data_IF_127827200208
#
_entry.id   IF_127827200208
#
_cell.length_a   1.000
_cell.length_b   1.000
_cell.length_c   1.000
_cell.angle_alpha   90.00
_cell.angle_beta   90.00
_cell.angle_gamma   90.00
#
_symmetry.space_group_name_H-M   'P 1'
#
loop_
_entity.id
_entity.type
_entity.pdbx_description
1 polymer ?
#
# COMPACT_ATOMS: atom_id res chain seq x y z
N UNK A 1 5.41 -25.50 14.44
CA UNK A 1 5.49 -24.07 15.23
C UNK A 1 5.50 -24.30 16.96
N UNK A 2 6.63 -24.21 17.65
CA UNK A 2 6.98 -24.41 18.77
C UNK A 2 5.94 -23.44 19.64
N UNK A 3 5.39 -22.72 19.05
CA UNK A 3 4.60 -21.35 20.40
C UNK A 3 2.65 -21.71 19.95
N UNK A 4 2.66 -22.04 18.75
CA UNK A 4 1.10 -22.16 18.12
C UNK A 4 0.24 -20.85 17.75
N UNK A 5 1.45 -19.64 17.01
CA UNK A 5 1.07 -18.54 17.20
C UNK A 5 0.50 -18.79 15.94
N UNK A 6 -0.58 -17.90 15.12
CA UNK A 6 -0.51 -18.00 14.02
C UNK A 6 0.22 -17.34 12.75
N UNK A 7 0.17 -17.93 11.59
CA UNK A 7 1.49 -17.30 10.83
C UNK A 7 1.25 -16.69 9.59
N UNK A 8 0.11 -16.00 9.96
CA UNK A 8 -0.81 -15.12 8.67
C UNK A 8 0.05 -14.27 8.00
N UNK A 9 1.55 -13.52 8.30
CA UNK A 9 2.38 -12.49 7.30
C UNK A 9 3.03 -13.69 6.38
N UNK A 10 3.28 -15.23 6.14
CA UNK A 10 3.95 -16.08 6.12
C UNK A 10 3.41 -16.42 4.24
N UNK A 11 4.29 -16.49 3.79
CA UNK A 11 3.54 -16.75 2.20
C UNK A 11 2.98 -17.77 2.18
N UNK A 12 3.01 -19.16 2.66
CA UNK A 12 1.76 -20.01 2.65
C UNK A 12 0.48 -19.76 3.40
N UNK A 13 0.16 -18.52 3.76
CA UNK A 13 -0.68 -18.14 4.12
C UNK A 13 -2.00 -17.56 2.60
N UNK A 14 -0.65 -16.75 2.02
CA UNK A 14 -0.88 -16.09 0.88
C UNK A 14 -1.35 -16.92 -0.15
N UNK A 15 -0.23 -18.38 -0.45
CA UNK A 15 -0.45 -19.98 -1.52
C UNK A 15 -2.09 -20.02 -1.07
N UNK A 16 -2.49 -20.22 0.29
CA UNK A 16 -3.88 -21.10 0.21
C UNK A 16 -4.82 -20.15 0.05
N UNK A 17 -4.44 -18.92 0.02
CA UNK A 17 -5.49 -18.06 -0.71
C UNK A 17 -5.84 -18.07 -1.97
N UNK A 18 -4.42 -17.96 -2.61
CA UNK A 18 -4.91 -18.15 -4.03
C UNK A 18 -5.39 -19.25 -4.75
N UNK A 19 -5.20 -20.40 -3.88
CA UNK A 19 -5.96 -21.66 -3.99
C UNK A 19 -7.45 -21.68 -3.84
N UNK A 20 -7.55 -21.51 -2.66
CA UNK A 20 -9.31 -21.00 -1.81
C UNK A 20 -9.72 -19.94 -2.83
N UNK A 21 -9.38 -18.52 -3.46
CA UNK A 21 -9.61 -17.90 -4.23
C UNK A 21 -9.92 -18.43 -5.57
N UNK A 22 -8.91 -19.36 -6.18
CA UNK A 22 -9.67 -20.18 -7.62
C UNK A 22 -10.84 -20.91 -7.42
N UNK A 23 -10.82 -21.63 -6.60
CA UNK A 23 -11.51 -22.71 -6.38
C UNK A 23 -13.30 -21.92 -5.94
N UNK A 24 -13.11 -20.65 -5.52
CA UNK A 24 -14.42 -19.72 -5.24
C UNK A 24 -14.85 -19.33 -6.39
N UNK A 25 -14.03 -19.13 -7.40
CA UNK A 25 -14.43 -18.98 -8.83
C UNK A 25 -15.02 -19.89 -9.54
N UNK A 26 -14.18 -20.80 -9.68
CA UNK A 26 -14.55 -22.12 -10.40
C UNK A 26 -16.00 -22.70 -10.06
N UNK A 27 -16.28 -22.34 -8.39
CA UNK A 27 -17.78 -23.19 -7.67
C UNK A 27 -18.65 -21.51 -8.27
N UNK A 28 -18.40 -20.45 -8.37
CA UNK A 28 -18.84 -19.34 -8.44
C UNK A 28 -19.79 -18.77 -6.93
N UNK A 29 -18.29 -18.85 -6.45
CA UNK A 29 -19.11 -19.07 -4.97
C UNK A 29 -18.01 -17.28 -4.41
N UNK A 30 -19.03 -16.53 -4.00
CA UNK A 30 -18.40 -15.34 -3.29
C UNK A 30 -17.49 -15.59 -2.35
N UNK A 31 -15.85 -14.63 -2.09
CA UNK A 31 -15.11 -15.31 -1.88
C UNK A 31 -14.84 -13.91 -0.99
N UNK A 32 -14.57 -14.35 0.64
CA UNK A 32 -14.57 -12.93 1.34
C UNK A 32 -12.94 -13.87 2.15
N UNK A 33 -11.95 -12.85 2.73
CA UNK A 33 -10.55 -13.34 2.96
C UNK A 33 -10.14 -11.96 4.07
N UNK A 34 -9.05 -11.67 4.52
CA UNK A 34 -8.44 -11.03 5.36
C UNK A 34 -7.07 -10.15 4.76
N UNK A 35 -6.87 -9.60 5.01
CA UNK A 35 -5.76 -8.17 4.22
C UNK A 35 -4.77 -7.66 5.26
N UNK A 36 -3.79 -6.93 5.38
CA UNK A 36 -3.29 -6.49 6.74
C UNK A 36 -3.01 -7.32 8.05
N UNK A 37 -2.63 -8.66 7.62
CA UNK A 37 -2.15 -9.58 8.80
C UNK A 37 -1.03 -10.02 8.78
N UNK A 38 -0.23 -9.74 10.08
CA UNK A 38 1.13 -8.97 10.61
C UNK A 38 1.29 -10.54 11.74
N UNK A 39 2.37 -11.13 11.73
CA UNK A 39 2.65 -11.40 13.08
C UNK A 39 3.96 -9.96 14.17
N UNK A 40 4.21 -8.89 13.49
CA UNK A 40 4.52 -7.90 14.54
C UNK A 40 3.88 -7.34 15.45
N UNK A 41 4.30 -7.01 16.77
CA UNK A 41 3.83 -6.73 17.35
C UNK A 41 3.69 -4.97 17.59
N UNK A 42 4.32 -4.76 17.15
CA UNK A 42 4.89 -3.01 17.21
C UNK A 42 4.41 -2.65 15.52
N UNK A 43 4.26 -1.40 15.19
CA UNK A 43 3.86 -1.00 13.60
C UNK A 43 5.13 -0.33 13.09
N UNK A 44 6.14 -1.52 12.85
CA UNK A 44 7.27 -1.68 12.70
C UNK A 44 7.47 -1.98 10.97
N UNK A 45 8.72 -2.51 10.34
CA UNK A 45 9.04 -2.96 9.39
C UNK A 45 8.43 -3.87 8.86
N UNK A 46 8.57 -5.02 9.63
CA UNK A 46 8.04 -6.72 9.76
C UNK A 46 6.29 -6.26 9.70
N UNK A 47 5.37 -5.39 10.01
CA UNK A 47 4.21 -4.86 9.95
C UNK A 47 4.28 -4.75 8.73
N UNK A 48 4.86 -3.48 8.10
CA UNK A 48 4.47 -2.73 7.18
C UNK A 48 4.90 -4.37 5.66
N UNK A 49 6.20 -5.32 5.65
CA UNK A 49 6.05 -6.09 5.21
C UNK A 49 4.94 -6.98 4.45
N UNK A 50 4.76 -7.42 5.52
CA UNK A 50 3.15 -8.34 5.89
C UNK A 50 2.42 -8.05 5.23
N UNK A 51 1.79 -7.24 6.13
CA UNK A 51 0.89 -6.02 5.62
C UNK A 51 0.77 -5.92 4.20
N UNK A 52 1.75 -5.64 3.24
CA UNK A 52 1.87 -4.94 2.26
C UNK A 52 1.66 -6.68 1.10
N UNK A 53 2.51 -7.34 1.46
CA UNK A 53 2.26 -8.99 1.04
C UNK A 53 0.91 -9.41 1.44
N UNK A 54 0.66 -9.27 2.65
CA UNK A 54 -1.19 -10.23 2.27
C UNK A 54 -2.17 -9.24 1.92
N UNK A 55 -1.61 -7.94 1.77
CA UNK A 55 -2.89 -7.10 1.08
C UNK A 55 -3.19 -7.54 -0.36
N UNK A 56 -1.71 -7.36 -0.86
CA UNK A 56 -1.55 -7.62 -1.78
C UNK A 56 -2.00 -9.25 -2.89
N UNK A 57 -1.90 -10.12 -1.74
CA UNK A 57 -2.10 -11.37 -1.92
C UNK A 57 -3.61 -11.62 -2.02
N UNK A 58 -4.59 -10.60 -1.31
CA UNK A 58 -5.94 -10.69 -0.92
C UNK A 58 -6.55 -10.16 -2.70
N UNK A 59 -5.80 -8.98 -3.21
CA UNK A 59 -6.25 -7.82 -4.10
C UNK A 59 -5.89 -8.92 -4.87
N UNK A 60 -5.18 -9.55 -5.44
CA UNK A 60 -4.59 -10.47 -6.70
C UNK A 60 -5.54 -11.61 -6.79
N UNK A 61 -5.32 -12.10 -5.24
CA UNK A 61 -6.23 -13.69 -5.18
C UNK A 61 -7.86 -13.51 -5.72
N UNK A 62 -8.17 -12.22 -6.10
CA UNK A 62 -9.45 -12.02 -5.99
C UNK A 62 -10.66 -11.68 -4.74
N UNK A 63 -10.07 -11.12 -3.87
CA UNK A 63 -11.30 -11.30 -3.16
C UNK A 63 -12.20 -10.51 -3.16
N UNK A 64 -13.47 -10.77 -2.88
CA UNK A 64 -14.69 -10.08 -2.74
C UNK A 64 -15.44 -8.95 -2.08
N UNK A 65 -14.38 -9.60 -0.45
CA UNK A 65 -14.41 -8.82 0.71
C UNK A 65 -13.66 -8.83 1.48
N UNK A 66 -12.64 -8.04 1.87
CA UNK A 66 -11.05 -8.12 2.25
C UNK A 66 -11.55 -7.66 4.22
N UNK A 67 -11.74 -8.84 4.78
CA UNK A 67 -11.78 -8.39 6.54
C UNK A 67 -10.57 -7.82 7.23
N UNK A 68 -10.28 -7.16 7.94
CA UNK A 68 -9.31 -6.71 8.68
C UNK A 68 -8.67 -6.33 8.15
N UNK A 69 -8.69 -5.41 7.21
CA UNK A 69 -7.84 -4.71 6.26
C UNK A 69 -6.76 -3.88 7.14
N UNK A 70 -7.26 -2.97 8.06
CA UNK A 70 -6.33 -2.19 8.78
C UNK A 70 -5.96 -2.30 10.61
N UNK A 71 -4.87 -2.18 10.72
CA UNK A 71 -4.53 -2.14 12.58
C UNK A 71 -4.64 -2.59 13.56
N UNK A 72 -4.36 -4.26 12.18
CA UNK A 72 -4.11 -5.65 13.57
C UNK A 72 -2.68 -6.05 13.67
N UNK A 73 -2.40 -6.55 14.44
CA UNK A 73 -1.01 -6.90 14.67
C UNK A 73 -1.28 -8.22 15.79
N UNK A 74 0.00 -8.69 15.80
CA UNK A 74 0.05 -9.92 16.27
C UNK A 74 -0.52 -11.29 15.82
N UNK A 75 -0.74 -11.09 14.88
CA UNK A 75 -1.55 -12.00 14.16
C UNK A 75 -2.65 -12.18 14.74
N UNK A 76 -3.68 -10.49 14.51
CA UNK A 76 -5.25 -10.28 14.74
C UNK A 76 -5.47 -10.46 16.38
N UNK A 77 -4.33 -10.42 17.10
CA UNK A 77 -4.89 -10.14 18.57
C UNK A 77 -4.49 -9.07 19.11
N UNK A 78 -4.07 -8.27 18.79
CA UNK A 78 -3.85 -6.90 18.91
C UNK A 78 -4.34 -6.03 17.90
N UNK A 79 -4.66 -4.53 18.49
CA UNK A 79 -4.75 -3.29 17.25
C UNK A 79 -4.12 -2.43 17.63
N UNK A 80 -4.05 -1.35 16.60
CA UNK A 80 -2.71 -0.16 16.77
C UNK A 80 -3.58 1.13 16.06
N UNK A 81 -3.99 2.01 16.79
CA UNK A 81 -4.26 3.33 16.09
C UNK A 81 -3.29 4.01 14.92
N UNK A 82 -2.08 3.69 15.40
CA UNK A 82 -0.96 4.26 14.54
C UNK A 82 -0.60 3.24 13.05
N UNK A 83 -1.00 1.83 13.62
CA UNK A 83 -0.91 0.67 12.34
C UNK A 83 -2.56 0.83 11.66
N UNK A 84 -3.47 0.96 12.10
CA UNK A 84 -4.61 1.69 11.38
C UNK A 84 -4.49 2.67 10.44
N UNK A 85 -3.77 3.97 10.90
CA UNK A 85 -4.11 4.68 9.56
C UNK A 85 -2.93 4.39 9.15
N UNK A 86 -1.80 3.80 9.20
CA UNK A 86 -0.76 3.41 7.76
C UNK A 86 -1.35 2.34 7.00
N UNK A 87 -2.29 1.71 7.80
CA UNK A 87 -2.90 0.58 6.77
C UNK A 87 -3.77 0.75 5.90
N UNK A 88 -4.57 2.45 6.46
CA UNK A 88 -5.77 2.67 5.75
C UNK A 88 -4.89 3.88 4.32
N UNK A 89 -4.00 4.01 4.21
CA UNK A 89 -3.16 4.72 3.88
C UNK A 89 -2.41 3.64 2.32
N UNK A 90 -1.96 2.50 2.82
CA UNK A 90 -1.39 1.27 2.25
C UNK A 90 -3.00 0.97 1.64
N UNK A 91 -4.41 1.08 1.64
CA UNK A 91 -5.30 0.73 1.01
C UNK A 91 -5.50 1.79 0.10
N UNK A 92 -5.31 2.71 0.04
CA UNK A 92 -5.55 3.92 -0.68
C UNK A 92 -4.30 3.73 -1.84
N UNK A 93 -3.02 3.11 -2.03
CA UNK A 93 -2.38 2.62 -3.04
C UNK A 93 -3.03 1.65 -3.83
N UNK A 94 -3.50 0.28 -2.85
CA UNK A 94 -4.08 -0.56 -3.26
C UNK A 94 -5.12 -0.40 -4.68
N UNK A 95 -6.20 0.73 -3.52
CA UNK A 95 -7.23 1.08 -4.28
C UNK A 95 -6.52 1.70 -6.05
N UNK A 96 -6.05 2.60 -5.74
CA UNK A 96 -5.32 3.32 -6.97
C UNK A 96 -5.26 1.89 -7.93
N UNK A 97 -3.91 1.16 -7.55
CA UNK A 97 -3.48 0.04 -7.91
C UNK A 97 -4.58 -0.64 -9.04
N UNK A 98 -5.66 -1.05 -8.44
CA UNK A 98 -6.46 -2.19 -8.90
C UNK A 98 -7.46 -1.03 -9.85
N UNK A 99 -7.23 0.28 -9.78
CA UNK A 99 -7.74 0.71 -10.98
C UNK A 99 -7.43 0.65 -12.72
N UNK A 100 -6.04 0.11 -12.48
CA UNK A 100 -5.27 -0.04 -13.57
C UNK A 100 -5.37 0.71 -14.60
N UNK A 101 -4.17 1.31 -15.24
CA UNK A 101 -3.44 2.18 -16.22
C UNK A 101 -4.53 2.55 -17.26
N UNK A 102 -5.08 3.62 -17.12
CA UNK A 102 -5.67 4.80 -18.17
C UNK A 102 -5.03 4.91 -19.50
N UNK A 103 -5.72 5.01 -20.70
CA UNK A 103 -5.01 4.89 -22.34
C UNK A 103 -5.55 5.38 -22.99
N UNK A 104 -6.27 6.69 -22.36
CA UNK A 104 -6.56 7.88 -23.04
C UNK A 104 -5.34 8.70 -24.17
N UNK A 105 -6.17 9.52 -25.11
CA UNK A 105 -4.81 9.91 -25.86
C UNK A 105 -3.64 11.21 -25.55
N UNK A 106 -4.24 11.24 -23.95
CA UNK A 106 -3.52 12.16 -22.98
C UNK A 106 -2.43 11.20 -22.21
N UNK A 107 -3.27 10.23 -21.88
CA UNK A 107 -2.25 9.14 -20.97
C UNK A 107 -1.30 8.15 -22.29
N UNK A 108 -1.59 8.21 -23.36
CA UNK A 108 -0.55 7.98 -24.85
C UNK A 108 0.48 8.90 -25.27
N UNK A 109 0.33 10.02 -24.87
CA UNK A 109 1.60 11.15 -24.90
C UNK A 109 1.75 11.00 -26.31
N UNK A 110 1.56 10.42 -27.15
CA UNK A 110 2.07 9.96 -28.54
C UNK A 110 2.64 11.54 -29.32
N UNK A 111 1.80 12.36 -29.30
CA UNK A 111 2.31 14.14 -29.55
C UNK A 111 3.09 14.32 -28.95
N UNK A 112 3.51 14.56 -27.76
CA UNK A 112 4.86 14.67 -26.79
C UNK A 112 5.76 14.05 -27.02
N UNK A 113 5.55 12.41 -27.50
CA UNK A 113 6.33 11.84 -27.64
C UNK A 113 7.27 12.32 -29.15
N UNK A 114 6.06 12.38 -30.41
CA UNK A 114 7.10 13.25 -31.50
C UNK A 114 7.96 14.10 -30.95
N UNK A 115 7.39 15.02 -30.55
CA UNK A 115 7.79 16.29 -30.41
C UNK A 115 9.07 16.31 -29.88
N UNK A 116 9.78 15.35 -28.54
CA UNK A 116 10.54 15.53 -27.93
C UNK A 116 11.67 14.24 -28.58
N UNK A 117 11.27 13.83 -29.79
CA UNK A 117 12.16 12.47 -30.33
C UNK A 117 12.83 11.69 -29.58
N UNK A 118 13.93 10.74 -30.39
CA UNK A 118 14.67 9.82 -29.81
C UNK A 118 16.15 11.25 -28.82
N UNK A 119 16.28 10.52 -27.88
CA UNK A 119 17.62 11.13 -27.09
C UNK A 119 17.61 12.66 -25.98
N UNK A 120 15.57 13.00 -26.72
CA UNK A 120 15.36 14.28 -25.89
C UNK A 120 15.04 13.76 -24.82
N UNK A 121 14.99 15.01 -24.09
CA UNK A 121 13.78 14.36 -22.47
C UNK A 121 12.61 15.69 -21.99
N UNK A 122 12.03 14.92 -21.23
CA UNK A 122 10.29 15.45 -21.47
C UNK A 122 10.00 17.05 -20.63
N UNK A 123 10.82 16.90 -19.75
CA UNK A 123 10.97 18.43 -18.65
C UNK A 123 10.01 19.49 -19.14
N UNK A 124 10.65 19.85 -20.37
CA UNK A 124 10.18 21.54 -20.84
C UNK A 124 8.55 21.19 -21.66
N UNK A 125 8.32 19.85 -21.72
CA UNK A 125 7.25 19.88 -22.77
C UNK A 125 6.12 19.97 -22.61
N UNK A 126 5.01 20.57 -23.08
CA UNK A 126 3.80 20.94 -22.98
C UNK A 126 2.54 20.01 -22.11
N UNK A 127 2.50 18.90 -22.77
CA UNK A 127 2.21 17.52 -21.96
C UNK A 127 2.74 17.55 -20.36
N UNK A 128 3.96 17.32 -20.25
CA UNK A 128 4.56 17.08 -18.83
C UNK A 128 4.14 18.16 -17.53
N UNK A 129 4.56 19.70 -18.42
CA UNK A 129 3.81 20.86 -17.76
C UNK A 129 1.87 20.25 -17.35
N UNK A 130 1.29 19.88 -18.19
CA UNK A 130 0.09 19.83 -17.94
C UNK A 130 -0.30 18.61 -17.02
N UNK A 131 0.46 17.49 -16.91
CA UNK A 131 0.34 16.43 -15.93
C UNK A 131 1.05 16.12 -14.97
N UNK A 132 2.35 16.73 -14.49
CA UNK A 132 3.15 16.44 -13.65
C UNK A 132 2.87 16.46 -11.93
N UNK A 133 2.11 17.46 -11.91
CA UNK A 133 1.57 17.42 -10.75
C UNK A 133 0.49 16.11 -9.76
N UNK A 134 -0.14 15.40 -11.43
CA UNK A 134 -1.45 14.36 -10.83
C UNK A 134 -0.81 12.81 -11.69
N UNK A 135 0.30 13.16 -12.42
CA UNK A 135 0.93 12.20 -12.76
C UNK A 135 0.75 10.61 -11.72
N UNK A 136 1.37 10.95 -10.93
CA UNK A 136 1.51 9.70 -9.60
C UNK A 136 0.89 10.10 -8.23
N UNK A 137 -0.08 8.77 -8.08
CA UNK A 137 -0.85 9.28 -6.80
C UNK A 137 -0.07 9.24 -5.73
N UNK A 138 0.11 9.99 -4.76
CA UNK A 138 0.69 10.31 -3.36
C UNK A 138 -0.10 9.92 -2.27
N UNK A 139 0.49 9.26 -1.60
CA UNK A 139 -0.07 9.00 0.07
C UNK A 139 -0.10 10.29 0.74
N UNK A 140 -1.16 10.26 1.50
CA UNK A 140 -1.14 11.42 3.25
C UNK A 140 0.44 11.34 4.02
N UNK A 141 0.62 9.99 4.14
CA UNK A 141 1.27 9.32 5.39
C UNK A 141 2.87 9.16 4.90
N UNK A 142 3.23 8.83 4.10
CA UNK A 142 4.53 8.64 3.58
C UNK A 142 5.16 9.96 3.02
N UNK A 143 6.51 10.07 3.43
CA UNK A 143 7.20 11.32 2.63
C UNK A 143 8.00 10.62 1.35
N UNK A 144 7.57 11.77 0.05
CA UNK A 144 8.44 11.89 -0.95
C UNK A 144 9.45 12.83 -1.33
N UNK A 145 9.64 13.38 -0.25
CA UNK A 145 10.38 15.02 -0.42
C UNK A 145 11.70 14.32 -0.82
N UNK A 146 12.55 15.08 -1.41
CA UNK A 146 14.32 15.44 -1.81
C UNK A 146 14.97 15.17 -0.19
N UNK A 147 15.97 14.43 -0.18
CA UNK A 147 16.51 14.24 1.08
C UNK A 147 16.62 16.00 2.23
N UNK A 148 17.30 17.26 1.05
CA UNK A 148 17.48 18.35 1.69
C UNK A 148 16.18 18.82 2.32
N UNK A 149 15.24 18.91 1.56
CA UNK A 149 13.75 19.03 2.80
C UNK A 149 14.13 18.24 3.67
N UNK A 150 13.63 17.06 3.68
CA UNK A 150 13.51 16.41 4.36
C UNK A 150 14.16 16.60 5.94
N UNK A 151 15.76 16.32 5.57
CA UNK A 151 16.58 17.38 6.67
C UNK A 151 16.44 18.53 7.39
N UNK A 152 15.81 19.76 6.40
CA UNK A 152 15.91 20.74 7.04
C UNK A 152 14.74 20.65 7.98
N UNK A 153 13.62 19.34 7.52
CA UNK A 153 12.39 19.45 8.63
C UNK A 153 12.45 18.68 9.98
N UNK A 154 13.76 18.38 9.82
CA UNK A 154 13.92 17.43 10.97
C UNK A 154 14.48 15.97 11.14
N UNK A 155 14.49 15.50 9.94
CA UNK A 155 15.25 14.33 9.64
C UNK A 155 14.20 13.02 9.83
N UNK A 156 12.84 13.14 10.34
CA UNK A 156 11.92 12.51 11.37
C UNK A 156 11.38 11.18 10.09
N UNK A 157 11.00 10.11 10.80
CA UNK A 157 10.52 9.05 10.53
C UNK A 157 9.04 9.36 10.20
N UNK A 158 8.61 8.49 9.14
CA UNK A 158 7.28 8.68 9.04
C UNK A 158 6.01 8.55 9.99
N UNK A 159 6.55 7.44 10.56
CA UNK A 159 5.48 7.29 11.86
C UNK A 159 5.61 7.98 12.93
N UNK A 160 6.59 9.03 12.95
CA UNK A 160 6.76 10.62 13.92
C UNK A 160 6.15 11.24 13.81
N UNK A 161 5.95 11.60 12.15
CA UNK A 161 5.48 12.92 11.81
C UNK A 161 4.29 13.06 11.25
N UNK A 162 3.41 11.73 11.18
CA UNK A 162 1.94 12.25 11.05
C UNK A 162 0.94 11.13 12.20
N UNK A 163 1.57 10.30 12.93
CA UNK A 163 1.08 9.93 13.95
C UNK A 163 1.37 10.39 15.35
N UNK A 164 1.92 11.19 15.88
CA UNK A 164 1.64 12.25 16.66
C UNK A 164 0.45 12.56 17.10
N UNK A 165 -0.41 11.37 17.52
CA UNK A 165 -1.56 11.66 18.60
C UNK A 165 -0.95 12.61 19.68
N UNK A 166 -1.57 13.60 20.04
CA UNK A 166 -0.65 14.15 21.64
C UNK A 166 -1.12 13.01 22.38
N UNK A 167 -0.28 12.22 22.95
CA UNK A 167 -0.06 11.35 24.23
C UNK A 167 0.46 11.92 25.01
N UNK A 168 -0.35 12.35 25.85
CA UNK A 168 -0.37 12.93 27.22
C UNK A 168 0.26 11.31 28.16
N UNK A 169 1.84 11.70 27.72
CA UNK A 169 2.43 11.10 28.30
C UNK A 169 3.03 11.53 29.57
N UNK A 170 2.38 12.66 30.28
CA UNK A 170 3.06 12.58 31.80
C UNK A 170 2.51 11.67 32.63
N UNK A 171 3.89 10.32 32.88
CA UNK A 171 3.98 9.92 34.21
C UNK A 171 5.40 9.98 34.74
#
# INVERSE_FOLDING_TARGET
MNSGAPTFGTPEASQILYGAGQLARRFNLPFRSGGSLCGSKLPDAQAAYETTHTLNAALLGGVNFMLHACGWLEGGLVSSFEKFVLDADQLGILHHLAKGVSITENDQALDAIHEVGPGGHYLGCAHTQANFKEAFWRTEVLDYKPFETWEEEGAKAVSYTHLTLPTNREV
#
